data_IF_198217048360
#
_entry.id   IF_198217048360
#
_cell.length_a   1.000
_cell.length_b   1.000
_cell.length_c   1.000
_cell.angle_alpha   90.00
_cell.angle_beta   90.00
_cell.angle_gamma   90.00
#
_symmetry.space_group_name_H-M   'P 1'
#
loop_
_entity.id
_entity.type
_entity.pdbx_description
1 polymer ?
#
# COMPACT_ATOMS: atom_id res chain seq x y z
N UNK A 1 -14.67 7.48 21.38
CA UNK A 1 -13.59 6.50 21.21
C UNK A 1 -14.15 5.06 20.44
N UNK A 2 -13.27 4.69 19.98
CA UNK A 2 -13.72 3.44 19.72
C UNK A 2 -12.79 2.13 20.34
N UNK A 3 -13.46 1.37 20.67
CA UNK A 3 -12.90 -0.01 22.13
C UNK A 3 -12.08 -0.46 21.21
N UNK A 4 -10.67 -0.23 22.04
CA UNK A 4 -9.47 -1.48 21.79
C UNK A 4 -9.57 -2.39 20.84
N UNK A 5 -10.95 -3.41 21.44
CA UNK A 5 -10.85 -4.58 20.61
C UNK A 5 -11.73 -4.65 19.28
N UNK A 6 -12.29 -3.42 18.97
CA UNK A 6 -13.21 -3.02 17.44
C UNK A 6 -11.65 -3.02 17.15
N UNK A 7 -11.06 -2.13 17.19
CA UNK A 7 -10.10 -1.89 16.57
C UNK A 7 -9.12 -3.16 16.23
N UNK A 8 -8.86 -3.50 17.34
CA UNK A 8 -8.26 -5.14 16.77
C UNK A 8 -8.80 -6.09 15.61
N UNK A 9 -10.13 -6.13 15.57
CA UNK A 9 -11.01 -6.77 14.58
C UNK A 9 -10.91 -5.66 13.49
N UNK A 10 -11.02 -4.72 13.37
CA UNK A 10 -10.74 -4.01 12.14
C UNK A 10 -9.67 -4.31 11.56
N UNK A 11 -8.28 -3.98 12.29
CA UNK A 11 -6.82 -4.58 11.79
C UNK A 11 -6.85 -5.84 11.03
N UNK A 12 -7.86 -6.98 11.91
CA UNK A 12 -7.38 -8.42 11.53
C UNK A 12 -8.76 -8.59 10.27
N UNK A 13 -9.82 -7.73 10.42
CA UNK A 13 -10.46 -7.94 8.90
C UNK A 13 -9.81 -7.35 7.30
N UNK A 14 -8.53 -5.91 8.02
CA UNK A 14 -8.01 -5.38 7.35
C UNK A 14 -7.23 -6.52 6.51
N UNK A 15 -6.51 -7.11 7.05
CA UNK A 15 -5.32 -8.12 7.02
C UNK A 15 -6.00 -9.55 6.09
N UNK A 16 -6.84 -10.13 6.47
CA UNK A 16 -8.16 -10.86 6.17
C UNK A 16 -8.51 -10.56 4.46
N UNK A 17 -8.55 -9.12 4.15
CA UNK A 17 -9.60 -8.81 2.67
C UNK A 17 -8.15 -8.66 2.14
N UNK A 18 -7.01 -8.09 2.62
CA UNK A 18 -5.40 -8.38 2.08
C UNK A 18 -5.32 -9.44 1.42
N UNK A 19 -4.75 -10.57 2.52
CA UNK A 19 -4.34 -11.53 2.23
C UNK A 19 -5.70 -12.70 1.39
N UNK A 20 -6.45 -12.04 1.68
CA UNK A 20 -7.83 -13.16 0.44
C UNK A 20 -7.28 -12.66 -1.01
N UNK A 21 -7.39 -11.31 -1.18
CA UNK A 21 -7.70 -10.82 -2.75
C UNK A 21 -5.78 -11.31 -2.92
N UNK A 22 -4.97 -11.03 -2.85
CA UNK A 22 -3.41 -11.38 -2.67
C UNK A 22 -3.70 -13.60 -2.80
N UNK A 23 -3.61 -14.01 -2.13
CA UNK A 23 -3.84 -15.57 -2.05
C UNK A 23 -4.76 -15.72 -3.40
N UNK A 24 -6.05 -15.14 -3.69
CA UNK A 24 -6.56 -15.44 -5.10
C UNK A 24 -6.20 -15.30 -6.41
N UNK A 25 -5.25 -14.04 -6.43
CA UNK A 25 -4.39 -13.67 -7.36
C UNK A 25 -3.00 -14.24 -7.62
N UNK A 26 -2.35 -14.65 -6.62
CA UNK A 26 -1.32 -15.47 -6.70
C UNK A 26 -0.79 -16.62 -7.58
N UNK A 27 -1.64 -17.92 -7.77
CA UNK A 27 -1.23 -18.91 -8.74
C UNK A 27 -1.53 -18.61 -9.89
N UNK A 28 -2.10 -17.23 -10.70
CA UNK A 28 -2.50 -16.88 -11.78
C UNK A 28 -1.19 -16.50 -12.19
N UNK A 29 -0.88 -15.70 -11.67
CA UNK A 29 0.79 -14.87 -12.03
C UNK A 29 2.08 -15.56 -11.78
N UNK A 30 2.00 -16.98 -11.89
CA UNK A 30 2.96 -17.72 -11.99
C UNK A 30 3.40 -18.01 -13.60
N UNK A 31 2.69 -18.18 -14.40
CA UNK A 31 2.63 -18.00 -15.84
C UNK A 31 4.04 -16.76 -16.06
N UNK A 32 3.20 -15.59 -15.47
CA UNK A 32 4.00 -14.23 -16.10
C UNK A 32 5.46 -14.08 -15.01
N UNK A 33 5.58 -14.43 -13.21
CA UNK A 33 6.39 -13.82 -12.81
C UNK A 33 7.26 -15.23 -12.01
N UNK A 34 6.43 -16.31 -12.38
CA UNK A 34 7.73 -17.39 -12.00
C UNK A 34 7.68 -17.32 -10.55
N UNK A 35 8.31 -17.58 -9.70
CA UNK A 35 9.06 -17.65 -8.36
C UNK A 35 8.44 -16.26 -7.44
N UNK A 36 8.35 -15.30 -8.62
CA UNK A 36 7.90 -14.14 -7.76
C UNK A 36 6.65 -13.53 -7.77
N UNK A 37 6.11 -14.37 -8.52
CA UNK A 37 4.66 -14.15 -7.91
C UNK A 37 3.79 -13.99 -7.20
N UNK A 38 3.72 -14.70 -5.48
CA UNK A 38 3.36 -14.58 -4.80
C UNK A 38 4.07 -13.61 -4.10
N UNK A 39 5.11 -12.40 -4.31
CA UNK A 39 5.29 -10.91 -4.28
C UNK A 39 4.77 -10.24 -4.51
N UNK A 40 4.53 -10.13 -6.22
CA UNK A 40 4.09 -9.43 -6.88
C UNK A 40 2.29 -9.46 -6.63
N UNK A 41 2.01 -10.70 -6.49
CA UNK A 41 0.57 -10.39 -6.16
C UNK A 41 0.14 -9.41 -4.85
N UNK A 42 0.96 -8.93 -3.75
CA UNK A 42 0.57 -8.13 -2.81
C UNK A 42 -0.13 -6.98 -3.62
N UNK A 43 0.88 -6.12 -3.93
CA UNK A 43 0.39 -4.98 -4.68
C UNK A 43 -0.18 -5.25 -5.97
N UNK A 44 -0.30 -6.29 -6.59
CA UNK A 44 -0.89 -6.04 -8.10
C UNK A 44 -2.42 -6.37 -7.76
N UNK A 45 -2.82 -7.49 -6.43
CA UNK A 45 -3.89 -7.48 -6.35
C UNK A 45 -5.07 -6.46 -5.67
N UNK A 46 -4.37 -5.30 -5.18
CA UNK A 46 -4.49 -4.50 -4.00
C UNK A 46 -4.72 -3.21 -5.30
N UNK A 47 -4.25 -3.26 -6.65
CA UNK A 47 -4.41 -2.43 -7.61
C UNK A 47 -5.53 -2.91 -8.54
N UNK A 48 -5.69 -4.25 -8.55
CA UNK A 48 -6.93 -4.40 -9.06
C UNK A 48 -8.40 -4.62 -8.29
N UNK A 49 -7.82 -4.35 -6.48
CA UNK A 49 -9.29 -4.76 -5.80
C UNK A 49 -10.05 -3.16 -6.37
N UNK A 50 -9.13 -2.15 -6.32
CA UNK A 50 -9.05 -0.72 -6.44
C UNK A 50 -9.45 0.01 -7.86
N UNK A 51 -8.99 -0.81 -8.72
CA UNK A 51 -10.04 -0.70 -10.38
C UNK A 51 -11.40 -0.98 -10.17
N UNK A 52 -11.57 -2.68 -9.79
CA UNK A 52 -12.53 -3.14 -9.76
C UNK A 52 -14.14 -2.31 -9.04
N UNK A 53 -13.43 -2.16 -7.91
CA UNK A 53 -14.34 -1.17 -6.68
C UNK A 53 -14.45 0.11 -6.97
N UNK A 54 -13.95 0.35 -7.86
CA UNK A 54 -14.08 2.11 -8.57
C UNK A 54 -15.16 2.15 -9.77
N UNK A 55 -14.70 1.00 -10.62
CA UNK A 55 -15.49 0.77 -11.60
C UNK A 55 -17.11 0.16 -10.97
N UNK A 56 -17.58 -0.57 -9.93
CA UNK A 56 -18.62 -0.66 -9.60
C UNK A 56 -19.10 0.58 -9.05
N UNK A 57 -18.49 0.95 -8.08
CA UNK A 57 -19.05 2.65 -7.79
C UNK A 57 -19.52 3.63 -9.34
N UNK A 58 -18.94 3.53 -10.18
CA UNK A 58 -19.54 4.28 -11.57
C UNK A 58 -20.93 3.87 -11.42
N UNK A 59 -20.81 2.03 -11.81
CA UNK A 59 -22.61 1.86 -11.79
C UNK A 59 -23.13 1.54 -10.77
N UNK A 60 -22.77 2.19 -9.99
CA UNK A 60 -23.61 2.35 -8.54
C UNK A 60 -23.54 0.70 -7.79
N UNK A 61 -22.95 -0.22 -8.32
CA UNK A 61 -22.82 -1.54 -7.13
C UNK A 61 -22.01 -0.90 -5.90
N UNK A 62 -22.56 -1.52 -4.80
CA UNK A 62 -21.77 -1.69 -3.44
C UNK A 62 -20.08 -2.45 -3.90
N UNK A 63 -19.25 -1.57 -3.21
CA UNK A 63 -17.56 -1.70 -3.67
C UNK A 63 -17.46 -2.91 -3.01
N UNK A 64 -18.07 -3.67 -2.64
CA UNK A 64 -17.66 -5.25 -2.40
C UNK A 64 -17.56 -5.91 -3.08
N UNK A 65 -18.67 -5.68 -4.27
CA UNK A 65 -19.27 -6.63 -5.24
C UNK A 65 -17.51 -6.90 -6.07
N UNK A 66 -16.87 -6.16 -6.00
CA UNK A 66 -15.70 -6.22 -6.73
C UNK A 66 -14.25 -6.89 -5.89
N UNK A 67 -14.99 -7.86 -4.97
CA UNK A 67 -14.59 -9.20 -4.56
C UNK A 67 -15.13 -10.42 -5.59
N UNK A 68 -16.02 -10.43 -5.97
CA UNK A 68 -16.38 -11.41 -6.92
C UNK A 68 -15.16 -12.22 -7.69
N UNK A 69 -14.93 -11.36 -8.55
CA UNK A 69 -13.75 -12.11 -9.19
C UNK A 69 -12.78 -12.70 -8.62
N UNK A 70 -11.94 -12.01 -7.47
CA UNK A 70 -11.12 -12.77 -6.51
C UNK A 70 -11.73 -14.05 -5.85
N UNK A 71 -13.22 -13.96 -5.63
CA UNK A 71 -13.81 -15.14 -4.95
C UNK A 71 -14.09 -16.72 -6.09
N UNK A 72 -13.82 -16.14 -7.21
CA UNK A 72 -14.20 -16.91 -8.46
C UNK A 72 -12.63 -17.66 -8.94
N UNK A 73 -11.71 -16.62 -9.16
CA UNK A 73 -9.99 -17.13 -8.81
C UNK A 73 -9.97 -18.10 -7.88
N UNK A 74 -10.19 -17.44 -6.58
CA UNK A 74 -9.85 -18.50 -5.47
C UNK A 74 -10.44 -19.90 -5.48
N UNK A 75 -11.70 -19.78 -5.76
CA UNK A 75 -12.70 -21.19 -5.74
C UNK A 75 -11.74 -22.24 -7.64
N UNK A 76 -11.60 -21.45 -8.14
CA UNK A 76 -10.93 -22.00 -9.67
C UNK A 76 -9.87 -22.58 -9.16
N UNK A 77 -8.97 -21.67 -8.12
CA UNK A 77 -7.69 -22.50 -8.18
C UNK A 77 -8.09 -23.58 -7.14
N UNK A 78 -9.18 -23.34 -6.28
CA UNK A 78 -8.91 -24.52 -5.14
C UNK A 78 -9.45 -25.95 -6.25
N UNK A 79 -10.32 -25.45 -6.82
CA UNK A 79 -10.76 -26.54 -7.69
C UNK A 79 -9.83 -27.66 -8.85
N UNK A 80 -9.36 -26.42 -9.53
CA UNK A 80 -7.90 -27.00 -9.96
C UNK A 80 -6.47 -27.35 -9.23
N UNK A 81 -6.48 -27.69 -7.82
CA UNK A 81 -5.52 -27.91 -6.96
C UNK A 81 -4.69 -26.85 -6.72
N UNK A 82 -4.57 -25.85 -7.18
CA UNK A 82 -3.42 -24.66 -7.42
C UNK A 82 -3.06 -24.26 -6.07
N UNK A 83 -3.63 -24.62 -5.08
CA UNK A 83 -2.79 -24.29 -3.56
C UNK A 83 -2.71 -25.53 -2.80
N UNK A 84 -1.34 -25.45 -2.71
CA UNK A 84 -0.53 -26.68 -1.31
C UNK A 84 -0.38 -26.35 -0.42
N UNK A 85 -0.57 -26.69 0.77
CA UNK A 85 0.07 -26.33 2.35
C UNK A 85 1.71 -26.34 2.20
N UNK A 86 2.53 -26.76 1.55
CA UNK A 86 4.10 -27.13 1.08
C UNK A 86 4.33 -25.65 0.42
N UNK A 87 3.27 -25.27 -0.74
CA UNK A 87 3.49 -24.23 -1.70
C UNK A 87 3.59 -22.85 -0.62
N UNK A 88 2.00 -23.04 -0.25
CA UNK A 88 2.39 -21.44 0.84
C UNK A 88 3.11 -21.09 2.03
N UNK A 89 3.82 -22.77 2.60
CA UNK A 89 5.17 -22.66 3.32
C UNK A 89 6.16 -22.28 2.65
N UNK A 90 6.35 -22.37 1.84
CA UNK A 90 7.81 -22.06 0.71
C UNK A 90 7.60 -20.37 0.85
N UNK A 91 6.05 -19.92 0.70
CA UNK A 91 6.41 -18.52 0.45
C UNK A 91 5.99 -17.85 1.37
N UNK A 92 5.82 -18.33 2.73
CA UNK A 92 5.95 -17.37 4.45
C UNK A 92 6.95 -16.11 4.70
N UNK A 93 8.19 -16.53 3.66
CA UNK A 93 8.92 -15.45 4.14
C UNK A 93 8.32 -14.02 3.21
N UNK A 94 7.43 -14.50 2.34
CA UNK A 94 7.05 -12.73 1.97
C UNK A 94 5.66 -12.46 2.75
N UNK A 95 5.02 -13.40 3.30
CA UNK A 95 3.97 -13.00 4.35
C UNK A 95 4.82 -12.27 5.32
N UNK A 96 5.95 -12.94 6.12
CA UNK A 96 6.85 -12.82 7.04
C UNK A 96 7.14 -11.18 6.86
N UNK A 97 7.74 -11.12 5.61
CA UNK A 97 8.23 -9.38 5.17
C UNK A 97 6.98 -8.48 5.37
N UNK A 98 6.35 -9.24 4.77
CA UNK A 98 4.91 -8.42 4.55
C UNK A 98 4.59 -7.45 6.32
N UNK A 99 4.15 -8.38 7.01
CA UNK A 99 3.80 -8.68 8.54
C UNK A 99 4.99 -7.56 8.86
N UNK A 100 5.93 -8.12 9.19
CA UNK A 100 7.08 -7.25 9.94
C UNK A 100 7.13 -5.86 9.43
N UNK A 101 6.98 -5.26 8.01
CA UNK A 101 7.12 -4.00 7.75
C UNK A 101 5.40 -3.19 7.83
N UNK A 102 4.49 -3.72 7.94
CA UNK A 102 3.15 -3.98 7.83
C UNK A 102 3.40 -3.27 9.89
N UNK A 103 3.59 -3.84 10.50
CA UNK A 103 3.66 -3.91 11.82
C UNK A 103 4.83 -2.85 12.25
N UNK A 104 5.95 -2.56 11.90
CA UNK A 104 6.40 -1.68 11.63
C UNK A 104 6.05 -0.20 12.13
N UNK A 105 5.21 -0.42 10.82
CA UNK A 105 4.43 1.08 10.45
C UNK A 105 3.28 1.10 11.20
N UNK A 106 2.42 0.22 11.62
CA UNK A 106 1.16 0.49 12.25
C UNK A 106 1.88 0.87 13.51
N UNK A 107 3.00 0.02 14.24
CA UNK A 107 3.29 1.14 15.86
C UNK A 107 3.55 2.24 15.43
N UNK A 108 4.23 2.66 14.79
CA UNK A 108 4.42 3.77 14.24
C UNK A 108 3.14 4.53 14.65
N UNK A 109 2.24 4.24 13.92
CA UNK A 109 0.94 5.03 13.76
C UNK A 109 -0.19 4.85 14.90
N UNK A 110 0.84 3.83 15.50
CA UNK A 110 -0.12 3.18 16.94
C UNK A 110 0.60 4.51 18.42
N UNK A 111 1.53 5.15 18.09
CA UNK A 111 2.37 6.16 18.72
C UNK A 111 1.45 7.66 18.16
N UNK A 112 1.87 7.77 17.21
CA UNK A 112 0.85 8.83 16.70
C UNK A 112 -0.32 8.68 15.56
N UNK A 113 -1.53 7.98 16.21
CA UNK A 113 -2.74 7.99 15.77
C UNK A 113 -3.17 9.32 14.89
N UNK A 114 -2.76 10.50 15.22
CA UNK A 114 -3.33 11.55 15.01
C UNK A 114 -4.01 12.26 13.71
N UNK A 115 -5.01 12.52 13.17
CA UNK A 115 -5.65 12.78 12.17
C UNK A 115 -5.78 14.36 12.17
N UNK A 116 -5.37 14.99 13.28
CA UNK A 116 -5.10 16.78 13.59
C UNK A 116 -3.43 16.76 13.05
N UNK A 117 -3.39 18.00 12.45
CA UNK A 117 -2.32 18.58 12.00
C UNK A 117 -1.72 18.31 10.39
N UNK A 118 -1.18 19.50 10.05
CA UNK A 118 -0.52 19.88 8.57
C UNK A 118 -1.87 19.42 7.66
N UNK A 119 -1.74 18.02 6.49
CA UNK A 119 -2.33 18.00 5.92
C UNK A 119 -3.71 16.71 6.04
N UNK A 120 -3.05 16.03 6.94
CA UNK A 120 -4.11 14.99 7.85
C UNK A 120 -5.32 14.58 7.83
N UNK A 121 -6.00 15.95 8.36
CA UNK A 121 -7.20 16.26 8.15
C UNK A 121 -7.99 16.45 6.48
N UNK A 122 -7.35 16.80 5.68
CA UNK A 122 -7.68 16.88 4.23
C UNK A 122 -7.74 15.68 3.74
N UNK A 123 -6.71 15.04 3.92
CA UNK A 123 -6.67 13.19 3.41
C UNK A 123 -7.89 12.49 4.16
N UNK A 124 -7.84 12.62 5.31
CA UNK A 124 -8.89 12.18 5.98
C UNK A 124 -10.43 12.15 5.64
N UNK A 125 -10.71 13.33 5.30
CA UNK A 125 -12.07 14.02 4.64
C UNK A 125 -12.59 13.01 3.75
N UNK A 126 -10.91 13.20 2.51
CA UNK A 126 -11.42 12.97 1.57
C UNK A 126 -11.85 10.96 1.20
N UNK A 127 -10.62 10.58 2.56
CA UNK A 127 -11.13 9.31 2.45
C UNK A 127 -12.43 8.82 3.50
N UNK A 128 -13.01 9.74 4.36
CA UNK A 128 -14.12 9.60 4.88
C UNK A 128 -15.37 10.06 4.44
N UNK A 129 -15.12 10.93 2.69
CA UNK A 129 -16.05 11.15 2.01
C UNK A 129 -16.12 9.72 1.11
N UNK A 130 -15.20 9.37 0.62
CA UNK A 130 -15.39 8.23 0.03
C UNK A 130 -16.39 7.14 0.49
N UNK A 131 -15.33 6.17 1.95
CA UNK A 131 -16.09 5.85 2.45
C UNK A 131 -17.40 5.80 2.83
N UNK A 132 -17.94 7.07 3.05
CA UNK A 132 -19.58 7.45 3.71
C UNK A 132 -20.48 7.18 2.69
N UNK A 133 -20.23 7.80 1.06
CA UNK A 133 -20.89 7.81 -0.14
C UNK A 133 -20.19 7.33 -1.15
N UNK A 134 -19.73 5.71 -1.03
CA UNK A 134 -18.77 5.86 -1.99
C UNK A 134 -19.14 5.74 -3.79
N UNK A 135 -19.62 6.45 -4.16
CA UNK A 135 -20.03 7.01 -5.82
C UNK A 135 -18.48 7.41 -6.30
N UNK A 136 -18.68 7.41 -7.72
CA UNK A 136 -17.75 7.95 -8.45
C UNK A 136 -18.48 9.47 -9.26
N UNK A 137 -17.92 10.34 -9.38
CA UNK A 137 -16.92 11.05 -8.26
C UNK A 137 -17.30 10.92 -6.95
N UNK A 138 -16.42 10.90 -5.74
CA UNK A 138 -17.02 11.15 -4.76
C UNK A 138 -17.48 12.78 -4.08
N UNK A 139 -18.21 12.93 -3.32
CA UNK A 139 -18.85 13.87 -2.55
C UNK A 139 -17.55 15.17 -2.19
N UNK A 140 -17.55 16.20 -2.62
CA UNK A 140 -16.21 17.16 -2.11
C UNK A 140 -16.35 17.56 -0.59
N UNK A 141 -15.56 17.22 0.44
CA UNK A 141 -15.72 17.51 2.01
C UNK A 141 -15.73 18.85 1.70
N UNK A 142 -15.11 19.88 0.91
CA UNK A 142 -15.20 21.06 1.32
C UNK A 142 -15.99 22.18 0.25
N UNK A 143 -16.81 21.49 -0.67
CA UNK A 143 -17.43 22.06 -1.73
C UNK A 143 -19.15 21.66 -1.42
N UNK A 144 -19.87 22.08 -0.74
CA UNK A 144 -21.25 21.35 -0.21
C UNK A 144 -21.77 21.11 -1.73
N UNK A 145 -22.37 19.97 -1.78
CA UNK A 145 -23.19 19.19 -2.87
C UNK A 145 -22.63 19.36 -4.11
N UNK A 146 -21.34 19.52 -3.94
CA UNK A 146 -20.37 19.33 -5.37
C UNK A 146 -19.49 17.96 -5.08
N UNK A 147 -18.99 17.78 -6.15
CA UNK A 147 -18.12 16.38 -6.21
C UNK A 147 -16.44 17.04 -6.66
N UNK A 148 -15.85 15.44 -6.07
CA UNK A 148 -14.29 15.98 -5.62
C UNK A 148 -14.02 15.42 -7.28
N UNK A 149 -13.82 16.43 -8.49
CA UNK A 149 -13.63 16.40 -9.34
C UNK A 149 -12.50 16.51 -9.98
N UNK A 150 -11.69 17.40 -9.52
CA UNK A 150 -10.30 18.35 -9.59
C UNK A 150 -9.12 17.48 -8.70
N UNK A 151 -8.98 16.88 -7.85
CA UNK A 151 -8.18 16.79 -6.92
C UNK A 151 -8.05 15.24 -6.85
N UNK A 152 -6.76 13.90 -6.58
CA UNK A 152 -6.29 13.09 -6.76
C UNK A 152 -7.17 12.02 -5.69
N UNK A 153 -8.04 11.58 -5.91
CA UNK A 153 -8.95 10.02 -4.25
C UNK A 153 -8.70 9.37 -5.02
N UNK A 154 -7.88 8.58 -5.89
CA UNK A 154 -7.75 7.34 -6.00
C UNK A 154 -7.24 6.72 -4.91
N UNK A 155 -5.78 7.20 -4.67
CA UNK A 155 -5.46 6.02 -3.40
C UNK A 155 -6.24 6.39 -2.13
N UNK A 156 -7.18 7.57 -1.85
CA UNK A 156 -7.76 7.21 -0.30
C UNK A 156 -9.13 6.16 -1.08
N UNK A 157 -9.66 6.45 -2.34
CA UNK A 157 -10.66 5.50 -3.01
C UNK A 157 -10.25 4.17 -2.64
N UNK A 158 -8.71 3.55 -3.00
CA UNK A 158 -8.06 2.08 -2.65
C UNK A 158 -8.59 1.68 -1.17
N UNK A 159 -7.81 2.56 -0.55
CA UNK A 159 -7.73 2.26 1.06
C UNK A 159 -9.08 2.03 1.66
N UNK A 160 -10.22 3.43 1.20
CA UNK A 160 -11.36 3.35 1.82
C UNK A 160 -12.44 2.04 1.41
N UNK A 161 -12.37 1.62 0.02
CA UNK A 161 -12.92 0.36 -0.33
C UNK A 161 -12.20 -0.71 0.45
N UNK A 162 -10.62 -1.04 0.50
CA UNK A 162 -10.58 -2.29 1.61
C UNK A 162 -11.74 -1.74 3.32
N UNK A 163 -11.35 -0.29 3.62
CA UNK A 163 -11.62 -0.44 4.96
C UNK A 163 -13.23 -0.74 4.83
N UNK A 164 -13.98 -0.33 4.06
CA UNK A 164 -15.76 -0.25 4.01
C UNK A 164 -15.87 -2.49 4.14
N UNK A 165 -14.96 -3.35 2.93
CA UNK A 165 -14.72 -4.16 2.87
C UNK A 165 -14.66 -5.41 4.21
N UNK A 166 -13.53 -4.27 4.94
CA UNK A 166 -13.15 -5.27 6.33
C UNK A 166 -13.96 -4.47 7.58
N UNK A 167 -15.16 -3.85 7.18
CA UNK A 167 -15.92 -3.22 8.06
C UNK A 167 -15.09 -2.30 9.22
N UNK A 168 -14.13 -1.70 8.39
CA UNK A 168 -13.50 -0.47 9.33
C UNK A 168 -13.79 0.33 9.71
N UNK A 169 -13.89 1.09 10.70
CA UNK A 169 -14.36 2.83 10.29
C UNK A 169 -13.04 3.65 9.91
N UNK A 170 -13.50 4.45 9.42
CA UNK A 170 -12.47 6.02 8.78
C UNK A 170 -11.01 6.06 9.87
N UNK A 171 -11.74 6.63 10.71
CA UNK A 171 -10.18 6.63 11.47
C UNK A 171 -9.16 5.84 11.66
N UNK A 172 -9.91 4.16 11.28
CA UNK A 172 -8.92 3.10 11.80
C UNK A 172 -8.24 3.10 10.55
N UNK A 173 -8.86 3.29 9.42
CA UNK A 173 -8.88 2.94 8.09
C UNK A 173 -7.39 3.70 7.49
N UNK A 174 -7.55 5.15 7.96
CA UNK A 174 -6.94 6.29 8.11
C UNK A 174 -5.51 5.67 8.09
N UNK A 175 -5.39 4.77 9.69
CA UNK A 175 -4.21 4.70 10.21
C UNK A 175 -3.50 3.28 9.33
N UNK A 176 -4.06 2.75 8.55
CA UNK A 176 -3.71 1.31 8.19
C UNK A 176 -3.69 1.53 6.80
N UNK A 177 -3.69 3.25 5.96
CA UNK A 177 -2.90 3.45 5.14
C UNK A 177 -1.52 3.44 4.51
N UNK A 178 -0.56 4.09 5.80
CA UNK A 178 0.85 3.66 5.48
C UNK A 178 1.51 2.54 5.54
N UNK A 179 1.10 1.63 6.84
CA UNK A 179 1.02 0.36 6.89
C UNK A 179 1.07 -0.30 5.67
N UNK A 180 0.12 -0.38 5.34
CA UNK A 180 -0.76 -0.96 3.93
C UNK A 180 0.42 -0.67 2.63
N UNK A 181 0.70 0.61 2.21
CA UNK A 181 1.70 1.75 1.36
C UNK A 181 3.33 0.85 1.72
N UNK A 182 3.70 1.16 2.93
CA UNK A 182 5.07 0.15 3.33
C UNK A 182 5.37 -0.83 2.98
N UNK A 183 4.17 -1.84 3.63
CA UNK A 183 4.53 -3.37 3.42
C UNK A 183 4.16 -3.93 1.94
N UNK A 184 3.99 -3.02 1.40
CA UNK A 184 3.78 -3.63 -0.23
C UNK A 184 4.90 -2.94 -1.35
N UNK A 185 5.04 -1.85 -0.93
CA UNK A 185 6.72 -1.35 -1.29
C UNK A 185 7.62 -2.38 -1.18
N UNK A 186 7.93 -2.68 0.30
CA UNK A 186 8.44 -3.41 0.98
C UNK A 186 9.14 -4.96 0.03
N UNK A 187 7.51 -5.74 0.03
CA UNK A 187 7.48 -6.83 -0.82
C UNK A 187 8.03 -6.64 -2.12
N UNK A 188 7.62 -5.98 -3.21
CA UNK A 188 7.97 -5.47 -4.17
C UNK A 188 9.43 -4.85 -4.32
N UNK A 189 10.22 -4.10 -3.60
CA UNK A 189 11.70 -4.29 -3.68
C UNK A 189 11.99 -5.19 -3.39
N UNK A 190 12.03 -6.04 -2.77
CA UNK A 190 12.07 -7.23 -2.31
C UNK A 190 12.55 -8.56 -3.30
N UNK A 191 11.45 -8.48 -4.45
CA UNK A 191 11.16 -8.65 -5.47
C UNK A 191 12.25 -8.64 -6.36
N UNK A 192 11.84 -7.14 -6.52
CA UNK A 192 13.13 -6.78 -7.55
C UNK A 192 15.09 -7.10 -6.94
N UNK A 193 14.86 -7.01 -5.65
CA UNK A 193 16.01 -7.60 -4.95
C UNK A 193 16.36 -8.92 -5.37
N UNK A 194 15.63 -9.78 -5.64
CA UNK A 194 15.65 -11.32 -5.94
C UNK A 194 16.20 -11.48 -7.70
N UNK A 195 15.90 -9.98 -8.49
CA UNK A 195 16.14 -9.91 -9.60
C UNK A 195 17.40 -9.41 -9.96
N UNK A 196 17.49 -7.94 -9.42
CA UNK A 196 19.05 -7.74 -9.27
C UNK A 196 20.25 -8.00 -8.68
N UNK A 197 20.36 -9.23 -7.94
CA UNK A 197 21.23 -9.56 -6.65
C UNK A 197 20.86 -10.91 -6.42
N UNK A 198 22.09 -11.34 -6.67
CA UNK A 198 22.80 -13.10 -6.30
C UNK A 198 22.86 -13.35 -4.49
N UNK A 199 23.10 -12.36 -3.48
CA UNK A 199 23.01 -12.13 -2.23
C UNK A 199 22.90 -10.68 -1.84
N UNK A 200 22.33 -10.78 -0.52
CA UNK A 200 21.79 -9.62 -0.13
C UNK A 200 20.46 -8.81 -0.62
N UNK A 201 19.42 -10.06 -1.07
CA UNK A 201 18.21 -9.74 -1.60
C UNK A 201 16.78 -8.68 -1.30
N UNK A 202 17.29 -8.08 0.50
CA UNK A 202 17.00 -7.20 0.50
C UNK A 202 17.29 -5.66 0.75
N UNK A 203 18.34 -5.66 0.00
CA UNK A 203 19.07 -4.21 0.14
C UNK A 203 18.38 -3.10 -0.59
N UNK A 204 17.31 -3.80 -1.59
CA UNK A 204 16.34 -2.63 -1.68
C UNK A 204 15.28 -1.71 -1.23
N UNK A 205 14.99 -3.07 -0.19
CA UNK A 205 14.12 -2.62 0.61
C UNK A 205 14.49 -1.56 1.44
N UNK A 206 15.86 -1.66 1.91
CA UNK A 206 16.42 -0.07 2.89
C UNK A 206 16.63 0.79 2.18
N UNK A 207 15.91 1.16 0.69
CA UNK A 207 15.59 2.50 0.01
C UNK A 207 14.67 3.22 0.80
N UNK A 208 13.63 2.26 1.67
CA UNK A 208 12.17 3.02 2.23
C UNK A 208 12.76 4.01 3.51
N UNK A 209 14.15 3.55 3.93
CA UNK A 209 14.73 4.66 4.96
C UNK A 209 15.96 5.14 5.02
N UNK A 210 16.38 5.07 3.27
CA UNK A 210 17.50 6.30 2.90
C UNK A 210 16.92 7.70 3.30
N UNK A 211 17.70 8.69 3.74
CA UNK A 211 17.18 9.85 3.95
C UNK A 211 18.53 10.98 2.76
N UNK A 212 17.92 12.23 2.94
CA UNK A 212 18.81 13.12 2.35
C UNK A 212 20.09 12.99 2.92
N UNK A 213 21.33 13.55 2.19
CA UNK A 213 22.84 14.33 2.43
C UNK A 213 22.19 15.13 3.29
N UNK A 214 21.49 16.19 3.33
CA UNK A 214 21.13 17.01 4.17
C UNK A 214 21.07 16.71 5.38
N UNK A 215 20.19 15.57 5.92
CA UNK A 215 19.66 15.29 7.29
C UNK A 215 21.29 14.69 7.76
N UNK A 216 22.61 14.12 7.28
CA UNK A 216 23.38 13.59 7.91
C UNK A 216 24.10 15.28 8.43
N UNK A 217 24.56 16.14 7.43
CA UNK A 217 24.66 17.26 7.56
C UNK A 217 24.10 18.01 8.84
N UNK A 218 22.84 18.09 8.79
CA UNK A 218 22.00 18.43 10.06
C UNK A 218 22.37 17.72 11.21
N UNK A 219 22.57 16.68 11.71
CA UNK A 219 22.49 15.63 12.55
C UNK A 219 24.17 15.94 12.93
N UNK A 220 25.29 15.98 11.72
CA UNK A 220 26.30 16.27 12.24
C UNK A 220 26.64 17.73 12.75
N UNK A 221 26.25 18.02 12.40
CA UNK A 221 25.98 19.96 12.95
C UNK A 221 25.54 20.14 14.79
N UNK A 222 24.70 18.73 15.03
CA UNK A 222 24.29 18.91 16.15
C UNK A 222 22.97 19.47 16.44
N UNK A 223 22.01 19.57 15.13
CA UNK A 223 20.75 20.30 15.23
C UNK A 223 19.67 19.62 16.32
N UNK A 224 18.88 20.21 17.02
CA UNK A 224 17.58 19.24 17.27
C UNK A 224 17.07 18.10 16.42
N UNK A 225 16.25 17.31 16.68
CA UNK A 225 16.16 16.29 16.06
C UNK A 225 14.91 16.81 14.86
N UNK A 226 13.73 17.66 15.60
CA UNK A 226 13.28 17.97 14.52
C UNK A 226 13.84 19.29 13.41
N UNK A 227 14.46 19.98 13.31
CA UNK A 227 15.43 20.71 12.55
C UNK A 227 15.53 19.54 11.37
N UNK A 228 16.14 18.58 12.30
CA UNK A 228 17.08 17.48 11.35
C UNK A 228 16.28 16.71 10.05
N UNK A 229 14.89 16.28 11.24
CA UNK A 229 13.91 15.79 10.16
C UNK A 229 13.23 16.62 9.05
N UNK A 230 12.88 18.18 9.36
CA UNK A 230 12.20 18.82 8.77
C UNK A 230 13.19 19.79 7.69
N UNK A 231 14.15 20.46 8.23
CA UNK A 231 15.23 21.03 7.39
C UNK A 231 15.72 20.47 6.33
N UNK A 232 16.11 19.27 6.79
CA UNK A 232 16.04 18.22 5.70
C UNK A 232 15.78 17.86 4.28
N UNK A 233 14.35 18.23 4.25
CA UNK A 233 13.29 17.80 3.69
C UNK A 233 12.73 19.53 2.55
N UNK A 234 14.29 20.65 2.95
CA UNK A 234 13.85 21.99 2.13
C UNK A 234 15.31 22.70 2.27
N UNK A 235 16.16 21.52 0.93
CA UNK A 235 17.38 21.93 0.88
C UNK A 235 17.46 22.47 -0.61
N UNK A 236 16.18 22.76 -1.24
CA UNK A 236 16.39 23.58 -2.89
C UNK A 236 15.48 24.66 -2.41
N UNK A 237 16.10 26.13 -2.33
CA UNK A 237 15.21 27.10 -2.62
C UNK A 237 13.87 27.00 -2.51
N UNK A 238 12.73 27.66 -1.88
CA UNK A 238 11.09 27.00 -2.46
C UNK A 238 10.84 25.80 -2.91
N UNK A 239 11.45 24.59 -2.24
CA UNK A 239 10.69 23.55 -2.37
C UNK A 239 10.30 22.87 -1.10
N UNK A 240 9.94 21.18 -1.67
CA UNK A 240 10.13 20.66 -0.61
C UNK A 240 10.58 19.31 -0.92
N UNK A 241 11.42 18.74 -0.40
CA UNK A 241 12.27 17.28 -1.32
C UNK A 241 11.85 16.38 -0.31
N UNK A 242 11.06 15.85 0.01
CA UNK A 242 10.87 14.40 0.99
C UNK A 242 11.34 13.36 0.56
N UNK A 243 11.83 12.56 1.27
CA UNK A 243 12.28 11.08 1.19
C UNK A 243 11.44 10.11 2.34
N UNK A 244 10.99 8.67 1.48
CA UNK A 244 10.71 7.59 2.30
C UNK A 244 9.89 7.65 4.12
N UNK A 245 11.39 7.46 4.63
CA UNK A 245 11.14 8.01 6.14
C UNK A 245 10.56 9.00 6.41
N UNK A 246 10.80 10.04 5.88
CA UNK A 246 10.27 11.52 6.42
C UNK A 246 8.63 11.39 6.05
N UNK A 247 8.14 11.22 5.16
CA UNK A 247 6.82 10.53 4.71
C UNK A 247 5.87 9.90 5.35
N UNK A 248 6.54 8.27 5.69
CA UNK A 248 5.84 7.85 6.56
C UNK A 248 6.12 7.84 7.54
N UNK A 249 6.86 8.94 8.76
CA UNK A 249 7.18 9.25 10.39
C UNK A 249 5.97 10.31 10.36
N UNK A 250 6.38 11.31 9.38
CA UNK A 250 4.97 12.54 9.50
C UNK A 250 4.08 12.03 9.29
N UNK A 251 3.32 11.03 8.45
CA UNK A 251 2.22 10.78 8.55
C UNK A 251 0.79 10.80 7.70
N UNK A 252 1.54 11.46 6.73
CA UNK A 252 0.53 12.03 5.64
C UNK A 252 0.28 11.22 4.25
N UNK A 253 -0.71 10.52 4.05
CA UNK A 253 -1.04 9.84 3.19
C UNK A 253 -1.13 10.50 1.84
N UNK A 254 -0.43 11.26 1.35
CA UNK A 254 -0.68 12.24 0.04
C UNK A 254 -0.17 11.23 -0.74
N UNK A 255 -1.01 11.73 -2.22
CA UNK A 255 -0.79 10.85 -3.09
C UNK A 255 0.31 10.27 -3.52
N UNK A 256 1.37 10.88 -3.49
CA UNK A 256 2.76 10.85 -3.62
C UNK A 256 3.19 9.99 -2.93
N UNK A 257 2.81 9.65 -1.60
CA UNK A 257 3.14 8.53 -0.47
C UNK A 257 2.34 7.14 -0.97
N UNK A 258 1.13 7.73 -1.31
CA UNK A 258 0.65 6.07 -1.80
C UNK A 258 0.91 5.91 -2.74
N UNK A 259 1.62 6.51 -3.68
CA UNK A 259 1.94 5.89 -5.38
C UNK A 259 3.52 5.24 -4.67
N UNK A 260 4.20 5.28 -3.42
CA UNK A 260 5.36 4.86 -3.23
C UNK A 260 5.26 3.34 -3.79
N UNK A 261 4.07 1.97 -3.35
CA UNK A 261 4.28 1.00 -3.71
C UNK A 261 3.85 0.95 -4.92
N UNK A 262 3.36 1.67 -5.76
CA UNK A 262 3.04 1.76 -7.34
C UNK A 262 4.30 1.49 -7.96
N UNK A 263 5.24 2.95 -7.54
CA UNK A 263 6.57 2.84 -8.02
C UNK A 263 7.49 1.89 -7.68
N UNK A 264 7.39 1.31 -6.73
CA UNK A 264 8.14 0.09 -6.65
C UNK A 264 7.57 -1.49 -7.17
N UNK A 265 6.81 -1.17 -7.60
CA UNK A 265 6.16 -2.24 -8.46
C UNK A 265 6.58 -1.82 -9.78
N UNK A 266 6.09 -1.03 -9.56
CA UNK A 266 6.94 -0.52 -11.40
C UNK A 266 8.17 -0.87 -11.88
N UNK A 267 9.23 -0.74 -10.92
CA UNK A 267 10.64 -1.24 -11.06
C UNK A 267 10.78 -2.36 -10.92
N UNK A 268 9.87 -2.87 -9.77
CA UNK A 268 10.48 -4.13 -9.79
C UNK A 268 9.79 -5.19 -11.45
N UNK A 269 8.65 -4.44 -11.93
CA UNK A 269 8.21 -4.99 -13.07
C UNK A 269 8.76 -4.78 -14.36
N UNK A 270 9.72 -3.72 -14.41
CA UNK A 270 10.34 -3.24 -15.71
C UNK A 270 11.80 -4.31 -15.08
N UNK A 271 12.28 -4.19 -14.08
CA UNK A 271 13.95 -5.01 -14.23
C UNK A 271 13.62 -6.48 -14.69
N UNK A 272 12.26 -7.22 -13.86
CA UNK A 272 11.97 -8.31 -14.21
C UNK A 272 11.26 -8.40 -15.81
N UNK A 273 11.34 -7.53 -16.12
CA UNK A 273 10.79 -7.80 -18.08
C UNK A 273 12.19 -7.41 -18.76
N UNK A 274 13.37 -7.09 -18.16
CA UNK A 274 14.30 -6.56 -18.72
C UNK A 274 15.12 -8.00 -18.58
N UNK A 275 15.07 -8.28 -17.21
CA UNK A 275 16.29 -9.43 -17.05
C UNK A 275 15.19 -10.90 -17.74
N UNK A 276 14.43 -10.86 -17.66
CA UNK A 276 13.27 -11.92 -18.00
C UNK A 276 12.85 -12.00 -19.81
N UNK A 277 13.41 -11.19 -20.08
CA UNK A 277 13.28 -10.52 -21.70
C UNK A 277 13.19 -11.84 -22.86
N UNK A 278 14.39 -12.36 -22.68
CA UNK A 278 14.67 -13.49 -23.52
C UNK A 278 13.84 -15.04 -23.13
N UNK A 279 13.22 -14.72 -22.01
CA UNK A 279 12.96 -16.20 -21.53
C UNK A 279 11.43 -16.27 -21.93
N UNK A 280 10.49 -14.37 -21.95
CA UNK A 280 9.47 -14.11 -22.04
C UNK A 280 8.83 -14.46 -23.75
N UNK A 281 9.91 -13.88 -24.54
CA UNK A 281 10.24 -14.25 -26.04
C UNK A 281 9.85 -15.49 -26.27
N UNK A 282 9.96 -16.43 -25.62
CA UNK A 282 10.35 -17.97 -26.10
C UNK A 282 8.90 -18.74 -25.85
N UNK A 283 7.97 -18.12 -24.72
CA UNK A 283 7.21 -18.94 -24.88
C UNK A 283 5.89 -18.75 -25.57
#
# INVERSE_FOLDING_TARGET
MIAAGAQALAVIGWLCVLKLIQMALWPWLGEGFGKLAYGAAYPLSLLLFALLSWYCAIIHLPVQVALLPFLVLLGMGLWRRRYSLDAIRREAHWDVLFLLCFAFMLEVRFFNPSISYAEKFMDHAILASVMRNPVVAPLDPWYAGGDLSVYYYLGHWMMGAVGLTAEAPSPVTFNLILPTVFANAAVALYAAGHVLLQRLRFLPVLTLLLVNPSFLVLAASGAGAHSVMWDSTRTIADTINEFPLFSFLWGDPHAHVIALFTQALLIFIIVYAYREWNDLSGR
#
